data_IF_527173752622
#
_entry.id   IF_527173752622
#
_cell.length_a   1.000
_cell.length_b   1.000
_cell.length_c   1.000
_cell.angle_alpha   90.00
_cell.angle_beta   90.00
_cell.angle_gamma   90.00
#
_symmetry.space_group_name_H-M   'P 1'
#
loop_
_entity.id
_entity.type
_entity.pdbx_description
1 polymer ?
#
# COMPACT_ATOMS: atom_id res chain seq x y z
N UNK A 1 -19.85 -16.16 27.56
CA UNK A 1 -18.98 -17.63 27.06
C UNK A 1 -19.19 -17.26 25.13
N UNK A 2 -20.32 -17.05 24.89
CA UNK A 2 -20.86 -16.76 23.28
C UNK A 2 -19.80 -15.70 22.51
N UNK A 3 -19.36 -14.68 23.48
CA UNK A 3 -18.77 -13.28 23.06
C UNK A 3 -17.57 -13.54 22.82
N UNK A 4 -16.63 -14.64 23.78
CA UNK A 4 -15.10 -15.11 23.84
C UNK A 4 -15.02 -16.02 22.53
N UNK A 5 -16.30 -16.98 21.91
CA UNK A 5 -15.92 -17.90 20.94
C UNK A 5 -15.97 -17.02 19.63
N UNK A 6 -16.65 -15.91 19.54
CA UNK A 6 -17.31 -15.01 18.14
C UNK A 6 -16.03 -14.32 18.18
N UNK A 7 -15.47 -13.68 19.29
CA UNK A 7 -13.95 -13.12 18.77
C UNK A 7 -12.67 -14.16 18.46
N UNK A 8 -12.32 -15.18 18.99
CA UNK A 8 -11.89 -16.11 18.80
C UNK A 8 -11.66 -16.67 17.26
N UNK A 9 -12.96 -16.86 16.94
CA UNK A 9 -13.40 -17.18 15.29
C UNK A 9 -12.74 -15.59 14.19
N UNK A 10 -13.12 -14.79 14.96
CA UNK A 10 -12.78 -13.40 14.55
C UNK A 10 -11.35 -13.53 13.61
N UNK A 11 -10.59 -13.72 15.25
CA UNK A 11 -8.97 -13.82 15.04
C UNK A 11 -8.51 -14.93 14.25
N UNK A 12 -8.99 -15.88 14.46
CA UNK A 12 -9.03 -17.55 13.22
C UNK A 12 -8.66 -16.61 11.84
N UNK A 13 -10.02 -15.72 11.58
CA UNK A 13 -10.46 -15.77 10.73
C UNK A 13 -9.16 -14.81 9.60
N UNK A 14 -8.62 -13.95 10.67
CA UNK A 14 -7.33 -12.94 10.55
C UNK A 14 -6.45 -14.05 10.28
N UNK A 15 -5.99 -14.91 11.02
CA UNK A 15 -4.88 -15.94 11.01
C UNK A 15 -5.05 -16.43 9.64
N UNK A 16 -5.88 -17.02 9.01
CA UNK A 16 -6.01 -17.87 7.77
C UNK A 16 -5.59 -17.29 6.57
N UNK A 17 -5.61 -15.36 6.42
CA UNK A 17 -5.26 -14.92 5.21
C UNK A 17 -4.24 -13.82 5.68
N UNK A 18 -3.76 -14.10 6.73
CA UNK A 18 -2.78 -12.65 7.19
C UNK A 18 -1.62 -13.00 7.66
N UNK A 19 -0.73 -12.79 7.31
CA UNK A 19 0.87 -13.21 8.40
C UNK A 19 0.61 -12.65 9.40
N UNK A 20 1.63 -12.24 10.32
CA UNK A 20 2.28 -11.77 11.43
C UNK A 20 2.14 -9.95 11.04
N UNK A 21 1.91 -8.78 12.31
CA UNK A 21 2.24 -7.71 12.19
C UNK A 21 3.71 -7.44 11.50
N UNK A 22 3.34 -6.72 10.34
CA UNK A 22 4.27 -5.80 10.26
C UNK A 22 3.90 -4.42 11.06
N UNK A 23 5.34 -3.48 11.27
CA UNK A 23 5.27 -2.23 11.81
C UNK A 23 6.51 -1.52 11.57
N UNK A 24 6.52 -0.60 11.03
CA UNK A 24 7.36 0.72 11.03
C UNK A 24 7.36 1.56 12.47
N UNK A 25 7.96 1.05 13.60
CA UNK A 25 8.34 1.77 14.80
C UNK A 25 8.62 3.24 14.32
N UNK A 26 9.40 3.79 13.69
CA UNK A 26 9.75 5.38 13.41
C UNK A 26 8.29 6.19 13.06
N UNK A 27 7.43 5.48 11.69
CA UNK A 27 6.15 6.11 11.44
C UNK A 27 5.59 5.84 12.06
N UNK A 28 5.14 4.45 13.04
CA UNK A 28 3.91 4.04 13.45
C UNK A 28 2.76 3.51 12.84
N UNK A 29 3.26 3.37 11.57
CA UNK A 29 2.38 2.80 10.65
C UNK A 29 2.59 1.11 11.40
N UNK A 30 0.87 0.19 11.12
CA UNK A 30 1.30 -0.82 10.82
C UNK A 30 0.50 -1.46 10.60
N UNK A 31 0.29 -2.71 10.60
CA UNK A 31 -0.74 -3.36 9.64
C UNK A 31 0.34 -4.99 9.64
N UNK A 32 -1.32 -5.98 9.76
CA UNK A 32 -0.83 -7.30 9.31
C UNK A 32 -1.03 -7.60 7.47
N UNK A 33 0.08 -8.09 7.10
CA UNK A 33 0.20 -8.49 5.91
C UNK A 33 -0.28 -9.80 4.86
N UNK A 34 -0.70 -9.39 3.95
CA UNK A 34 -1.79 -10.72 3.50
C UNK A 34 -0.56 -11.83 3.15
N UNK A 35 -1.09 -13.16 3.57
CA UNK A 35 -0.29 -14.50 2.94
C UNK A 35 0.64 -14.75 1.76
N UNK A 36 1.40 -15.51 1.89
CA UNK A 36 1.71 -15.25 -0.04
C UNK A 36 2.96 -14.06 -0.42
N UNK A 37 2.94 -12.76 0.53
CA UNK A 37 3.81 -11.45 0.35
C UNK A 37 4.66 -11.85 1.47
N UNK A 38 6.44 -11.64 0.47
CA UNK A 38 7.74 -11.78 1.24
C UNK A 38 7.59 -10.33 1.00
N UNK A 39 8.79 -9.34 2.49
CA UNK A 39 9.09 -8.34 2.61
C UNK A 39 10.03 -8.07 1.43
N UNK A 40 10.19 -7.25 0.32
CA UNK A 40 11.34 -6.71 -0.16
C UNK A 40 12.39 -6.18 0.51
N UNK A 41 13.93 -6.23 0.45
CA UNK A 41 14.86 -5.62 1.30
C UNK A 41 14.69 -4.17 0.87
N UNK A 42 15.02 -3.50 1.94
CA UNK A 42 15.52 -2.11 1.29
C UNK A 42 16.60 -1.71 1.12
N UNK A 43 17.03 -0.47 0.32
CA UNK A 43 18.13 -0.28 -0.32
C UNK A 43 19.18 -0.28 0.81
N UNK A 44 20.72 -0.35 0.66
CA UNK A 44 21.47 -0.07 1.85
C UNK A 44 21.31 1.75 2.11
N UNK A 45 21.56 1.24 3.50
CA UNK A 45 21.99 3.55 3.92
C UNK A 45 23.38 3.50 3.11
N UNK A 46 23.39 4.77 2.25
CA UNK A 46 24.32 4.95 1.62
C UNK A 46 25.74 5.83 2.53
N UNK A 47 26.35 5.23 2.46
CA UNK A 47 27.65 5.97 3.21
C UNK A 47 28.34 7.46 2.43
N UNK A 48 28.90 8.07 3.48
CA UNK A 48 29.60 9.11 2.87
C UNK A 48 30.79 9.41 1.56
N UNK A 49 30.06 10.04 0.50
CA UNK A 49 31.20 9.76 -0.63
C UNK A 49 30.46 8.42 -1.81
N UNK A 50 29.53 7.53 -1.44
CA UNK A 50 28.65 6.49 -2.10
C UNK A 50 27.99 7.19 -2.51
N UNK A 51 27.55 6.70 -4.22
CA UNK A 51 26.34 6.96 -4.77
C UNK A 51 24.95 6.13 -3.76
N UNK A 52 23.99 7.16 -4.02
CA UNK A 52 22.67 6.30 -3.26
C UNK A 52 22.63 5.19 -4.19
N UNK A 53 22.38 3.96 -3.48
CA UNK A 53 21.81 3.02 -4.11
C UNK A 53 20.35 2.94 -4.43
N UNK A 54 20.07 2.21 -5.90
CA UNK A 54 18.93 2.71 -6.30
C UNK A 54 17.95 1.65 -5.65
N UNK A 55 16.54 2.31 -5.25
CA UNK A 55 15.58 1.45 -4.43
C UNK A 55 15.28 0.61 -5.51
N UNK A 56 15.73 -0.50 -5.71
CA UNK A 56 14.61 -1.64 -6.13
C UNK A 56 13.14 -2.01 -6.00
N UNK A 57 12.25 -1.57 -4.69
CA UNK A 57 11.37 -1.58 -3.84
C UNK A 57 10.35 -0.89 -5.50
N UNK A 58 10.65 -0.05 -5.97
CA UNK A 58 9.94 0.98 -6.90
C UNK A 58 9.15 0.15 -7.90
N UNK A 59 8.17 0.15 -8.48
CA UNK A 59 7.29 -0.51 -9.15
C UNK A 59 7.89 -0.03 -10.68
N UNK A 60 9.04 0.03 -11.09
CA UNK A 60 9.73 -0.35 -12.04
C UNK A 60 9.24 -0.96 -13.73
N UNK A 61 8.31 -1.44 -13.36
CA UNK A 61 7.37 -2.54 -14.22
C UNK A 61 6.09 -1.71 -14.71
N UNK A 62 5.90 -0.84 -13.54
CA UNK A 62 4.37 0.66 -14.70
C UNK A 62 5.68 1.15 -14.60
N UNK A 63 5.87 1.60 -15.68
CA UNK A 63 6.50 2.86 -16.72
C UNK A 63 7.38 3.55 -15.80
N UNK A 64 8.39 2.97 -15.01
CA UNK A 64 9.44 3.14 -14.30
C UNK A 64 8.39 4.29 -12.83
N UNK A 65 7.38 4.29 -12.59
CA UNK A 65 6.79 4.70 -11.40
C UNK A 65 7.67 4.75 -10.31
N UNK A 66 8.06 5.63 -10.08
CA UNK A 66 8.64 6.10 -8.67
C UNK A 66 7.55 6.83 -7.11
N UNK A 67 7.40 5.80 -6.34
CA UNK A 67 6.26 6.01 -5.76
C UNK A 67 6.48 7.02 -4.60
N UNK A 68 6.21 8.08 -4.21
CA UNK A 68 6.24 9.34 -3.29
C UNK A 68 6.23 8.40 -2.10
N UNK A 69 6.93 9.02 -1.13
CA UNK A 69 7.13 8.27 0.55
C UNK A 69 7.19 6.64 0.48
N UNK A 70 7.65 6.28 -0.35
CA UNK A 70 7.55 4.53 -0.03
C UNK A 70 8.39 4.31 1.26
N UNK A 71 7.30 3.70 1.89
CA UNK A 71 7.75 3.33 3.55
C UNK A 71 8.44 1.57 3.13
N UNK A 72 7.05 0.57 2.66
CA UNK A 72 7.95 -0.51 2.64
C UNK A 72 6.87 -1.30 1.46
N UNK A 73 7.71 -2.53 1.17
CA UNK A 73 7.04 -3.05 -0.37
C UNK A 73 7.02 -4.79 0.02
N UNK A 74 6.60 -5.15 -0.48
CA UNK A 74 6.06 -7.09 -1.02
C UNK A 74 5.93 -7.34 -1.83
N UNK A 75 6.17 -8.83 -2.37
CA UNK A 75 6.21 -9.64 -3.43
C UNK A 75 5.81 -10.63 -3.45
N UNK A 76 4.81 -11.37 -3.82
CA UNK A 76 4.50 -12.81 -3.90
C UNK A 76 4.24 -13.26 -5.53
N UNK A 77 4.59 -14.93 -5.75
CA UNK A 77 3.80 -15.33 -6.68
C UNK A 77 2.91 -15.73 -6.72
N UNK A 78 1.50 -15.43 -7.66
CA UNK A 78 0.10 -16.43 -7.43
C UNK A 78 -0.16 -16.85 -8.53
N UNK A 79 -0.88 -17.57 -8.76
CA UNK A 79 -1.48 -18.61 -9.34
C UNK A 79 -2.42 -17.75 -10.56
N UNK A 80 -2.97 -17.54 -12.06
CA UNK A 80 -3.70 -17.05 -12.83
C UNK A 80 -5.00 -18.27 -13.25
N UNK A 81 -5.34 -17.85 -13.61
CA UNK A 81 -6.36 -18.64 -14.58
C UNK A 81 -6.16 -19.43 -15.68
N UNK A 82 -4.93 -18.87 -16.42
CA UNK A 82 -4.11 -19.86 -17.24
C UNK A 82 -3.57 -20.78 -16.87
N UNK A 83 -2.73 -20.65 -15.80
CA UNK A 83 -2.19 -22.09 -15.10
C UNK A 83 -0.89 -21.37 -14.91
N UNK A 84 -0.41 -19.99 -15.28
CA UNK A 84 0.33 -19.60 -15.06
C UNK A 84 0.94 -19.28 -13.61
N UNK A 85 1.82 -18.87 -13.03
CA UNK A 85 2.51 -17.90 -11.75
C UNK A 85 2.93 -16.84 -11.96
N UNK A 86 2.38 -15.25 -11.92
CA UNK A 86 2.80 -14.09 -11.78
C UNK A 86 2.73 -13.40 -10.51
N UNK A 87 3.46 -12.08 -10.67
CA UNK A 87 4.05 -11.66 -9.33
C UNK A 87 3.05 -10.28 -9.02
N UNK A 88 2.84 -10.45 -7.80
CA UNK A 88 1.94 -9.38 -6.51
C UNK A 88 2.64 -8.82 -5.58
N UNK A 89 2.53 -7.22 -6.00
CA UNK A 89 3.20 -6.40 -5.48
C UNK A 89 2.18 -5.45 -3.82
N UNK A 90 2.80 -5.74 -2.95
CA UNK A 90 1.88 -4.89 -1.81
C UNK A 90 3.04 -3.94 -1.71
N UNK A 91 2.37 -2.14 -1.68
CA UNK A 91 2.94 -0.80 -1.17
C UNK A 91 2.73 -0.13 -0.08
N UNK A 92 3.08 0.34 0.76
CA UNK A 92 3.18 1.18 1.88
C UNK A 92 3.81 2.32 1.52
N UNK A 93 2.86 3.61 1.05
CA UNK A 93 3.67 5.11 1.32
C UNK A 93 2.94 5.73 2.39
N UNK A 94 3.59 6.85 2.57
CA UNK A 94 3.56 7.94 3.65
C UNK A 94 4.07 9.55 2.78
N UNK A 95 3.13 10.72 3.49
CA UNK A 95 3.40 11.94 3.69
C UNK A 95 4.76 12.10 4.44
N UNK A 96 5.32 11.30 5.41
CA UNK A 96 6.35 11.35 6.64
C UNK A 96 7.62 11.73 6.05
N UNK A 97 8.18 11.17 4.91
CA UNK A 97 9.08 11.72 4.26
C UNK A 97 9.24 13.49 3.89
N UNK A 98 7.92 13.54 3.82
CA UNK A 98 7.74 15.43 2.81
C UNK A 98 8.05 16.30 4.13
N UNK A 99 7.58 15.75 5.69
CA UNK A 99 7.89 17.11 6.67
C UNK A 99 9.48 17.27 6.78
N UNK A 100 10.07 16.49 6.41
CA UNK A 100 11.52 16.77 6.52
C UNK A 100 12.20 17.53 5.66
N UNK A 101 11.28 17.50 4.40
CA UNK A 101 12.15 18.18 2.98
C UNK A 101 11.80 19.92 3.29
N UNK A 102 13.12 20.78 3.33
CA UNK A 102 12.80 22.35 2.44
C UNK A 102 11.57 22.56 1.83
N UNK A 103 10.87 23.24 1.97
CA UNK A 103 9.49 23.90 1.23
C UNK A 103 9.92 24.17 -0.09
N UNK A 104 11.31 24.33 -0.74
CA UNK A 104 12.31 24.93 -1.70
C UNK A 104 12.22 23.78 -2.51
N UNK A 105 11.92 22.27 -1.97
CA UNK A 105 12.51 21.34 -2.84
C UNK A 105 11.23 20.24 -3.13
N UNK A 106 10.32 20.50 -2.79
CA UNK A 106 8.84 19.76 -2.51
C UNK A 106 7.92 20.23 -4.66
N UNK A 107 7.93 18.92 -5.26
CA UNK A 107 6.60 18.97 -6.23
C UNK A 107 5.42 19.00 -5.76
N UNK A 108 5.45 18.53 -4.47
CA UNK A 108 3.54 18.79 -3.74
C UNK A 108 3.94 19.09 -2.14
N UNK A 109 3.08 19.22 -1.88
CA UNK A 109 2.38 19.61 0.02
C UNK A 109 2.33 18.42 0.54
N UNK A 110 2.89 18.34 1.60
CA UNK A 110 2.45 16.89 2.65
C UNK A 110 1.00 16.50 2.85
N UNK A 111 0.14 17.88 2.76
CA UNK A 111 -1.14 17.72 2.56
C UNK A 111 -2.05 16.81 0.82
N UNK A 112 -1.34 17.22 0.03
CA UNK A 112 -1.08 17.38 -1.92
C UNK A 112 -1.32 15.56 -1.70
N UNK A 113 -0.17 14.88 -0.58
CA UNK A 113 -0.27 13.26 -0.87
C UNK A 113 -0.77 12.18 -1.28
N UNK A 114 -2.21 12.09 -0.73
CA UNK A 114 -2.91 11.42 -1.15
C UNK A 114 -3.50 11.11 -2.82
N UNK A 115 -3.56 12.56 -3.09
CA UNK A 115 -4.04 13.22 -4.44
C UNK A 115 -2.70 12.50 -5.31
N UNK A 116 -1.83 13.12 -5.25
CA UNK A 116 -0.89 13.27 -5.90
C UNK A 116 -0.43 11.50 -6.00
N UNK A 117 -0.40 10.67 -5.14
CA UNK A 117 -0.22 9.35 -5.52
C UNK A 117 -1.37 8.77 -5.99
N UNK A 118 -2.57 8.60 -6.11
CA UNK A 118 -3.98 8.57 -6.63
C UNK A 118 -3.74 9.19 -8.47
N UNK A 119 -3.60 10.20 -8.46
CA UNK A 119 -3.45 10.80 -9.98
C UNK A 119 -2.31 9.74 -10.67
N UNK A 120 -0.79 10.06 -9.80
CA UNK A 120 0.12 9.21 -10.40
C UNK A 120 -0.26 7.57 -10.81
N UNK A 121 -0.93 7.05 -9.97
CA UNK A 121 -1.10 5.30 -10.13
C UNK A 121 -2.62 5.55 -11.42
N UNK A 122 -3.33 6.03 -11.32
CA UNK A 122 -3.79 7.10 -12.53
C UNK A 122 -3.41 6.41 -14.05
N UNK A 123 -2.78 7.61 -13.60
CA UNK A 123 -1.72 8.07 -14.87
C UNK A 123 -1.01 7.02 -15.55
N UNK A 124 -0.24 6.58 -15.10
CA UNK A 124 0.34 5.52 -15.43
C UNK A 124 0.00 3.94 -16.16
N UNK A 125 -1.43 4.05 -15.70
CA UNK A 125 -2.48 3.10 -16.36
C UNK A 125 -2.95 4.27 -17.18
N UNK A 126 -2.96 5.08 -17.55
CA UNK A 126 -3.55 5.76 -18.88
C UNK A 126 -4.80 5.72 -18.51
N UNK A 127 -5.24 6.14 -17.16
CA UNK A 127 -6.63 6.45 -16.95
C UNK A 127 -6.60 7.78 -16.41
N UNK A 128 -7.77 8.60 -16.56
CA UNK A 128 -8.26 9.61 -15.66
C UNK A 128 -9.38 8.91 -14.27
N UNK A 129 -8.79 9.36 -13.57
CA UNK A 129 -9.74 9.16 -12.44
C UNK A 129 -10.98 9.54 -12.07
N UNK A 130 -12.08 9.61 -11.81
CA UNK A 130 -13.49 10.07 -11.28
C UNK A 130 -13.24 10.83 -10.12
N UNK A 131 -13.91 11.71 -10.07
CA UNK A 131 -13.65 12.57 -8.44
C UNK A 131 -14.51 11.73 -7.23
N UNK A 132 -14.25 11.80 -6.51
CA UNK A 132 -15.11 10.71 -5.20
C UNK A 132 -16.23 11.67 -5.19
N UNK A 133 -17.45 11.08 -5.98
CA UNK A 133 -18.90 11.16 -6.54
C UNK A 133 -19.57 9.82 -5.68
N UNK A 134 -19.96 9.57 -5.70
CA UNK A 134 -21.35 8.08 -4.90
C UNK A 134 -20.83 6.97 -5.73
N UNK A 135 -19.85 6.76 -6.47
CA UNK A 135 -20.16 5.65 -6.78
C UNK A 135 -19.90 4.64 -6.47
N UNK A 136 -20.38 3.11 -6.12
CA UNK A 136 -20.40 2.06 -5.29
C UNK A 136 -19.32 1.53 -5.39
N UNK A 137 -18.99 0.87 -3.76
CA UNK A 137 -17.41 -0.01 -3.42
C UNK A 137 -17.53 -0.80 -4.51
N UNK A 138 -15.93 -0.92 -5.03
CA UNK A 138 -15.91 -1.86 -6.31
C UNK A 138 -16.23 -0.91 -8.00
N UNK A 139 -17.01 0.14 -8.03
CA UNK A 139 -16.90 0.70 -9.33
C UNK A 139 -14.97 0.71 -9.73
N UNK A 140 -14.43 0.24 -11.27
CA UNK A 140 -13.45 -0.02 -11.37
C UNK A 140 -13.50 1.74 -11.86
N UNK A 141 -11.86 2.03 -12.37
CA UNK A 141 -11.47 3.65 -12.46
C UNK A 141 -12.39 4.93 -12.02
N UNK A 142 -12.88 4.79 -10.84
CA UNK A 142 -13.61 5.58 -9.51
C UNK A 142 -13.39 5.80 -7.96
N UNK A 143 -13.23 6.84 -7.62
CA UNK A 143 -12.64 6.96 -6.58
C UNK A 143 -14.34 6.80 -5.76
N UNK A 144 -14.27 5.75 -4.23
CA UNK A 144 -14.93 5.42 -3.24
C UNK A 144 -14.98 5.74 -2.26
N UNK A 145 -15.72 5.78 -0.97
CA UNK A 145 -15.21 5.36 0.38
C UNK A 145 -15.54 4.08 0.64
N UNK A 146 -14.04 3.48 1.26
CA UNK A 146 -14.22 2.07 2.30
C UNK A 146 -14.08 2.32 3.66
N UNK A 147 -14.92 1.70 3.88
CA UNK A 147 -14.92 1.43 5.75
C UNK A 147 -14.32 -0.18 6.03
N UNK A 148 -13.20 -0.18 6.49
CA UNK A 148 -12.51 -1.76 7.21
C UNK A 148 -12.09 -1.67 8.48
N UNK A 149 -13.35 -2.81 9.41
CA UNK A 149 -14.05 -3.49 8.92
C UNK A 149 -15.25 -2.88 8.51
N UNK A 150 -16.13 -3.60 8.13
CA UNK A 150 -17.52 -3.21 7.60
C UNK A 150 -18.42 -3.21 8.95
N UNK A 151 -18.42 -4.18 9.35
CA UNK A 151 -19.38 -4.54 11.19
C UNK A 151 -17.66 -4.47 12.10
N UNK A 152 -18.33 -3.32 12.81
CA UNK A 152 -17.63 -3.01 14.01
C UNK A 152 -17.74 -3.64 15.39
N UNK A 153 -17.44 -4.67 15.16
CA UNK A 153 -17.68 -5.80 15.99
C UNK A 153 -16.24 -5.44 17.41
N UNK A 154 -15.11 -6.13 16.93
CA UNK A 154 -14.01 -6.49 17.41
C UNK A 154 -12.67 -5.34 17.08
N UNK A 155 -13.02 -4.75 16.17
CA UNK A 155 -11.99 -3.25 15.69
C UNK A 155 -12.80 -1.65 15.58
N UNK A 156 -11.59 -1.10 15.32
CA UNK A 156 -12.71 0.44 15.15
C UNK A 156 -12.57 0.49 13.61
N UNK A 157 -13.64 0.72 13.06
CA UNK A 157 -13.62 0.84 12.11
C UNK A 157 -12.59 2.00 11.46
N UNK A 158 -12.16 1.76 10.40
CA UNK A 158 -11.54 3.10 9.63
C UNK A 158 -12.15 3.57 8.25
N UNK A 159 -12.33 4.42 7.91
CA UNK A 159 -12.76 5.26 6.41
C UNK A 159 -11.87 5.36 5.54
N UNK A 160 -11.30 4.56 4.24
CA UNK A 160 -10.47 4.89 3.30
C UNK A 160 -10.77 5.34 1.78
N UNK A 161 -10.47 6.30 0.87
CA UNK A 161 -10.92 6.67 -0.54
C UNK A 161 -10.34 5.40 -1.06
N UNK A 162 -11.08 4.68 -1.76
CA UNK A 162 -10.83 3.52 -2.61
C UNK A 162 -10.24 3.51 -4.26
N UNK A 163 -9.76 2.97 -4.77
CA UNK A 163 -9.83 3.14 -5.94
C UNK A 163 -9.17 1.50 -6.90
N UNK A 164 -10.24 0.82 -7.79
CA UNK A 164 -9.79 -0.42 -8.17
C UNK A 164 -9.57 0.57 -9.74
N UNK A 165 -7.67 0.43 -10.10
CA UNK A 165 -7.45 0.84 -11.46
C UNK A 165 -7.23 -0.16 -12.28
N UNK A 166 -7.86 -0.30 -13.29
CA UNK A 166 -8.01 -1.19 -14.37
C UNK A 166 -7.40 -0.30 -15.57
N UNK A 167 -6.34 -0.67 -16.36
CA UNK A 167 -5.78 -0.39 -17.86
C UNK A 167 -6.91 -0.30 -18.85
N UNK A 168 -6.90 0.32 -19.96
CA UNK A 168 -7.79 0.42 -21.11
C UNK A 168 -7.41 -0.71 -21.70
N UNK A 169 -8.28 -1.31 -22.70
CA UNK A 169 -8.03 -2.93 -23.44
C UNK A 169 -6.25 -3.05 -24.01
N UNK A 170 -6.32 -1.17 -24.58
CA UNK A 170 -5.14 -1.31 -25.52
C UNK A 170 -4.02 -0.94 -24.46
N UNK A 171 -3.72 -1.04 -23.46
CA UNK A 171 -2.62 -0.94 -22.42
C UNK A 171 -1.58 -1.90 -23.05
N UNK A 172 -0.23 -1.43 -23.08
CA UNK A 172 0.30 -2.44 -23.07
C UNK A 172 1.57 -1.95 -22.55
N UNK A 173 2.91 -3.32 -22.02
CA UNK A 173 3.55 -2.62 -21.14
C UNK A 173 4.57 -3.71 -21.26
N UNK A 174 6.12 -3.32 -21.80
CA UNK A 174 6.71 -3.98 -22.14
C UNK A 174 7.47 -4.70 -21.16
N UNK A 175 7.47 -4.20 -20.36
CA UNK A 175 8.37 -5.37 -18.94
C UNK A 175 6.65 -6.26 -18.11
N UNK A 176 6.02 -6.24 -18.74
CA UNK A 176 4.82 -6.96 -18.14
C UNK A 176 4.37 -7.87 -19.36
N UNK A 177 4.18 -9.19 -19.13
CA UNK A 177 3.30 -10.17 -20.03
C UNK A 177 1.47 -10.64 -19.39
N UNK A 178 1.71 -9.19 -18.29
CA UNK A 178 -0.30 -9.57 -18.21
C UNK A 178 -1.02 -8.14 -18.28
N UNK A 179 -2.00 -8.21 -17.75
CA UNK A 179 -2.96 -7.02 -17.76
C UNK A 179 -2.74 -6.29 -16.43
N UNK A 180 -1.98 -5.69 -15.72
CA UNK A 180 -2.17 -5.36 -14.31
C UNK A 180 -3.27 -5.06 -13.98
N UNK A 181 -3.56 -5.04 -12.35
CA UNK A 181 -5.03 -4.45 -11.78
C UNK A 181 -3.99 -3.83 -10.84
N UNK A 182 -4.39 -2.36 -10.25
CA UNK A 182 -4.09 -2.00 -9.13
C UNK A 182 -5.64 -1.75 -7.90
N UNK A 183 -5.22 -1.88 -6.86
CA UNK A 183 -5.88 -1.81 -5.82
C UNK A 183 -5.26 -0.55 -5.08
N UNK A 184 -6.00 0.45 -5.02
CA UNK A 184 -5.32 1.86 -3.96
C UNK A 184 -6.47 2.21 -3.08
N UNK A 185 -5.59 2.28 -1.50
CA UNK A 185 -6.66 2.37 -0.49
C UNK A 185 -5.81 3.92 0.00
N UNK A 186 -6.44 5.00 0.25
CA UNK A 186 -5.64 6.14 1.08
C UNK A 186 -6.26 6.38 2.06
N UNK A 187 -5.94 6.98 3.03
CA UNK A 187 -6.41 7.24 4.31
C UNK A 187 -5.64 8.75 5.46
N UNK A 188 -6.08 8.84 6.07
CA UNK A 188 -5.83 10.32 6.37
C UNK A 188 -6.01 10.41 8.35
N UNK A 189 -5.12 10.19 9.39
CA UNK A 189 -4.91 10.62 10.29
C UNK A 189 -4.64 11.89 11.07
N UNK A 190 -5.39 13.04 11.08
CA UNK A 190 -4.67 14.47 11.14
C UNK A 190 -3.66 14.57 10.01
N UNK A 191 -2.67 15.19 10.16
CA UNK A 191 -1.56 15.20 9.07
C UNK A 191 -1.01 14.57 8.31
N UNK A 192 -1.20 13.34 9.00
CA UNK A 192 -0.29 11.61 8.35
C UNK A 192 -1.33 11.53 7.26
N UNK A 193 -0.89 11.05 5.97
CA UNK A 193 -1.51 10.73 4.93
C UNK A 193 -0.80 9.31 4.71
N UNK A 194 -1.55 8.21 4.16
CA UNK A 194 -0.76 6.69 3.81
C UNK A 194 -1.57 6.34 2.88
N UNK A 195 -1.03 5.84 1.86
CA UNK A 195 -1.58 5.13 0.88
C UNK A 195 -0.56 3.40 0.75
N UNK A 196 -1.99 2.65 0.60
CA UNK A 196 -1.51 1.37 0.50
C UNK A 196 -2.04 0.79 -0.85
N UNK A 197 -1.19 0.82 -1.73
CA UNK A 197 -1.26 0.07 -3.16
C UNK A 197 -0.98 -1.55 -3.20
N UNK A 198 -2.20 -2.09 -3.97
CA UNK A 198 -1.67 -3.73 -4.71
C UNK A 198 -1.43 -3.77 -5.79
N UNK A 199 -0.82 -4.51 -6.57
CA UNK A 199 -0.62 -4.37 -7.90
C UNK A 199 -0.45 -5.72 -8.10
N UNK A 200 -1.56 -6.57 -8.85
CA UNK A 200 -1.77 -7.86 -9.06
C UNK A 200 -2.52 -8.15 -10.75
N UNK A 201 -2.07 -9.28 -11.35
CA UNK A 201 -2.74 -8.82 -12.51
C UNK A 201 -4.37 -9.67 -12.89
N UNK A 202 -5.18 -9.33 -13.48
CA UNK A 202 -6.33 -8.97 -13.54
C UNK A 202 -6.84 -10.37 -13.85
N UNK A 203 -6.19 -11.40 -13.80
CA UNK A 203 -6.43 -12.64 -13.94
C UNK A 203 -5.89 -13.55 -12.66
N UNK A 204 -6.15 -13.42 -11.75
CA UNK A 204 -5.37 -13.85 -10.36
C UNK A 204 -6.24 -14.89 -10.16
N UNK A 205 -6.24 -15.82 -9.11
CA UNK A 205 -7.17 -16.98 -8.69
C UNK A 205 -7.94 -16.83 -7.40
N UNK A 206 -6.58 -15.85 -6.79
CA UNK A 206 -7.05 -15.53 -5.63
C UNK A 206 -8.03 -13.65 -5.26
N UNK A 207 -8.48 -14.00 -4.00
CA UNK A 207 -9.31 -12.50 -4.37
C UNK A 207 -8.78 -12.03 -3.24
N UNK A 208 -8.08 -11.38 -3.62
CA UNK A 208 -6.30 -10.79 -3.18
C UNK A 208 -7.32 -9.27 -3.00
N UNK A 209 -8.03 -8.53 -3.50
CA UNK A 209 -8.82 -7.16 -3.14
C UNK A 209 -9.24 -7.86 -1.15
N UNK A 210 -10.40 -9.10 -1.43
CA UNK A 210 -10.42 -9.00 0.10
C UNK A 210 -9.60 -9.13 0.81
N UNK A 211 -8.39 -10.05 1.05
CA UNK A 211 -7.54 -10.11 1.69
C UNK A 211 -6.57 -8.68 1.80
N UNK A 212 -6.49 -8.24 1.18
CA UNK A 212 -5.95 -6.83 1.41
C UNK A 212 -7.27 -5.70 2.59
N UNK A 213 -8.52 -6.02 2.29
CA UNK A 213 -9.55 -5.36 2.58
C UNK A 213 -9.49 -5.77 4.31
N UNK A 214 -9.45 -7.38 4.54
CA UNK A 214 -8.62 -7.54 5.71
C UNK A 214 -7.80 -7.58 6.42
N UNK A 215 -6.39 -7.17 5.57
CA UNK A 215 -5.27 -6.65 6.22
C UNK A 215 -5.43 -4.96 6.90
N UNK A 216 -6.41 -4.42 5.93
CA UNK A 216 -6.87 -2.66 6.35
C UNK A 216 -7.87 -2.83 7.62
N UNK A 217 -8.32 -4.22 8.12
CA UNK A 217 -8.92 -4.13 9.41
C UNK A 217 -7.89 -3.92 10.29
N UNK A 218 -6.50 -4.49 10.54
CA UNK A 218 -5.15 -4.36 11.02
C UNK A 218 -4.66 -2.83 11.27
N UNK A 219 -5.35 -2.33 10.14
CA UNK A 219 -3.96 -1.30 10.10
C UNK A 219 -3.97 -0.45 10.99
N UNK A 220 -2.93 0.43 11.50
CA UNK A 220 -2.97 1.37 12.52
C UNK A 220 -1.95 2.59 11.85
N UNK A 221 -2.45 3.43 11.98
CA UNK A 221 -1.29 4.91 12.35
C UNK A 221 -2.06 5.67 13.10
N UNK A 222 -0.57 6.56 13.24
CA UNK A 222 -0.84 8.14 14.58
C UNK A 222 -0.74 8.99 13.78
N UNK A 223 -1.28 10.56 14.55
CA UNK A 223 -1.57 11.33 13.57
C UNK A 223 -0.07 12.25 14.42
N UNK A 224 0.86 11.74 15.03
CA UNK A 224 2.33 12.17 15.17
C UNK A 224 2.79 12.29 14.31
N UNK A 225 2.94 13.64 13.76
CA UNK A 225 3.79 14.06 12.86
C UNK A 225 5.25 14.06 13.46
N UNK A 226 6.65 13.35 12.33
CA UNK A 226 7.34 12.72 12.70
C UNK A 226 8.45 13.97 12.99
N UNK A 227 9.14 14.06 14.74
CA UNK A 227 9.72 15.13 15.02
C UNK A 227 10.83 14.86 13.95
N UNK A 228 11.32 16.19 13.24
CA UNK A 228 13.04 16.07 13.06
C UNK A 228 13.79 15.61 14.34
N UNK A 229 13.94 14.06 14.19
CA UNK A 229 14.63 13.25 14.85
C UNK A 229 15.95 13.22 13.71
N UNK A 230 17.20 12.93 13.78
CA UNK A 230 18.14 13.06 13.39
C UNK A 230 18.28 10.89 13.08
N UNK A 231 17.55 10.95 12.15
CA UNK A 231 17.88 9.72 11.14
C UNK A 231 18.74 8.71 12.37
N UNK A 232 18.46 7.93 12.86
CA UNK A 232 19.09 7.04 13.52
C UNK A 232 19.67 5.94 12.60
N UNK A 233 20.48 5.96 11.90
CA UNK A 233 21.66 5.17 11.13
C UNK A 233 21.76 3.81 12.34
N UNK A 234 20.78 2.97 11.68
CA UNK A 234 20.69 1.80 12.46
C UNK A 234 21.98 0.84 12.35
N UNK A 235 22.62 1.19 14.12
CA UNK A 235 23.94 0.70 14.28
C UNK A 235 23.87 -1.18 14.00
N UNK A 236 24.54 -1.78 13.45
CA UNK A 236 24.54 -3.31 13.47
C UNK A 236 24.25 -3.76 14.72
N UNK A 237 23.42 -5.16 15.11
CA UNK A 237 23.90 -5.19 16.03
C UNK A 237 24.67 -6.39 15.63
N UNK A 238 25.82 -6.02 16.64
CA UNK A 238 26.91 -7.09 17.28
C UNK A 238 26.63 -8.17 17.12
N UNK A 239 26.74 -9.15 16.71
CA UNK A 239 26.33 -10.57 17.09
C UNK A 239 27.98 -10.98 17.55
#
# INVERSE_FOLDING_TARGET
MRDTNAFFEYQQSLDRVLQRFWEDRNLTIAMRIPHGLAQLPRPPVAKEGEPVAIDTRHPVFLNQLVLPGLVEAWRGDFACDDGQTRPVWLYVCSNHTLFHRPESEGEFTPDQFNKTITEMVGSVLGRSLSPLNAASPGTENALYAETCPRIAKYTIPRTFTAVSVVPPPEYTNAQIDFMPKCQLYTHENGQIQVAVLLVYPASVRERLDERLRTALETFRVTNAVPKAGKVQQATDPKF
#
